data_IF_363561359570
#
_entry.id   IF_363561359570
#
_cell.length_a   1.000
_cell.length_b   1.000
_cell.length_c   1.000
_cell.angle_alpha   90.00
_cell.angle_beta   90.00
_cell.angle_gamma   90.00
#
_symmetry.space_group_name_H-M   'P 1'
#
loop_
_entity.id
_entity.type
_entity.pdbx_description
1 polymer ?
#
# COMPACT_ATOMS: atom_id res chain seq x y z
N UNK A 1 -4.92 43.55 -11.58
CA UNK A 1 -5.78 42.81 -11.54
C UNK A 1 -5.31 41.48 -11.43
N UNK A 2 -5.48 40.80 -12.56
CA UNK A 2 -5.06 39.12 -13.14
C UNK A 2 -3.67 39.24 -12.54
N UNK A 3 -2.24 39.36 -12.39
CA UNK A 3 -1.63 38.86 -11.58
C UNK A 3 -1.59 39.30 -9.83
N UNK A 4 -2.44 40.38 -9.49
CA UNK A 4 -2.59 40.07 -8.05
C UNK A 4 -3.32 39.26 -7.19
N UNK A 5 -4.20 38.27 -8.53
CA UNK A 5 -5.52 37.73 -8.02
C UNK A 5 -4.44 35.94 -8.15
N UNK A 6 -3.54 36.08 -9.05
CA UNK A 6 -2.24 34.83 -9.17
C UNK A 6 -1.69 35.03 -8.39
N UNK A 7 -0.65 35.70 -7.42
CA UNK A 7 0.21 35.19 -6.51
C UNK A 7 -0.35 36.06 -5.46
N UNK A 8 -1.30 36.40 -5.09
CA UNK A 8 -2.25 36.56 -3.83
C UNK A 8 -3.58 36.21 -3.70
N UNK A 9 -3.95 35.43 -4.25
CA UNK A 9 -5.45 34.48 -4.18
C UNK A 9 -5.55 34.70 -2.68
N UNK A 10 -7.12 34.17 -2.34
CA UNK A 10 -7.46 34.26 -1.03
C UNK A 10 -7.10 32.36 -0.62
N UNK A 11 -6.73 31.70 1.01
CA UNK A 11 -6.57 30.39 1.28
C UNK A 11 -7.88 29.64 0.55
N UNK A 12 -9.46 30.19 0.72
CA UNK A 12 -10.20 29.80 0.23
C UNK A 12 -10.59 29.79 -1.22
N UNK A 13 -10.00 30.06 -2.28
CA UNK A 13 -9.97 29.63 -3.42
C UNK A 13 -8.49 29.13 -4.47
N UNK A 14 -7.75 28.63 -3.30
CA UNK A 14 -6.72 27.61 -3.89
C UNK A 14 -7.30 26.44 -3.56
N UNK A 15 -6.55 25.24 -4.30
CA UNK A 15 -6.54 23.83 -3.81
C UNK A 15 -5.46 23.43 -2.67
N UNK A 16 -4.51 24.23 -3.31
CA UNK A 16 -3.31 24.24 -2.04
C UNK A 16 -2.97 25.58 -1.54
N UNK A 17 -2.89 25.83 0.14
CA UNK A 17 -2.44 27.03 0.18
C UNK A 17 -0.92 26.73 0.12
N UNK A 18 -0.28 28.09 1.02
CA UNK A 18 0.90 28.68 0.67
C UNK A 18 1.54 27.89 1.34
N UNK A 19 1.42 26.88 2.93
CA UNK A 19 1.32 26.81 3.95
C UNK A 19 1.48 25.18 3.34
N UNK A 20 0.50 24.46 2.88
CA UNK A 20 0.82 23.13 2.78
C UNK A 20 1.80 23.08 1.29
N UNK A 21 2.19 23.88 0.28
CA UNK A 21 2.90 24.18 -0.78
C UNK A 21 4.25 24.04 0.10
N UNK A 22 4.76 24.46 1.10
CA UNK A 22 5.88 24.92 1.87
C UNK A 22 6.31 23.38 2.80
N UNK A 23 5.02 23.28 3.27
CA UNK A 23 5.37 22.11 3.95
C UNK A 23 5.53 20.89 2.83
N UNK A 24 5.34 20.74 1.91
CA UNK A 24 5.21 19.53 0.84
C UNK A 24 6.82 19.64 -0.11
N UNK A 25 7.32 20.72 0.16
CA UNK A 25 8.60 21.38 -0.15
C UNK A 25 9.72 20.88 1.03
N UNK A 26 9.16 21.02 1.82
CA UNK A 26 9.87 20.50 2.82
C UNK A 26 10.38 18.72 3.19
N UNK A 27 9.13 18.34 2.96
CA UNK A 27 9.34 16.96 2.80
C UNK A 27 10.05 16.52 1.87
N UNK A 28 9.41 16.88 0.22
CA UNK A 28 9.90 16.61 -0.91
C UNK A 28 11.75 16.53 -0.74
N UNK A 29 12.28 17.78 -0.02
CA UNK A 29 13.83 17.88 -0.12
C UNK A 29 14.16 17.01 1.05
N UNK A 30 13.74 16.22 1.81
CA UNK A 30 14.04 15.28 2.66
C UNK A 30 14.23 13.91 1.47
N UNK A 31 13.16 13.76 0.86
CA UNK A 31 13.01 12.57 -0.17
C UNK A 31 14.22 12.33 -0.78
N UNK A 32 14.17 13.72 -1.61
CA UNK A 32 15.05 14.02 -3.09
C UNK A 32 16.31 14.38 -2.36
N UNK A 33 16.71 13.79 -2.23
CA UNK A 33 18.49 14.21 -1.09
C UNK A 33 18.97 14.79 -2.27
N UNK A 34 19.35 14.24 -3.81
CA UNK A 34 20.34 14.27 -5.17
C UNK A 34 19.41 16.29 -5.76
N UNK A 35 18.58 16.42 -4.99
CA UNK A 35 18.22 17.55 -5.96
C UNK A 35 17.70 17.28 -7.68
N UNK A 36 17.15 16.20 -7.99
CA UNK A 36 17.04 15.24 -9.22
C UNK A 36 15.72 16.08 -9.46
N UNK A 37 15.03 16.25 -8.87
CA UNK A 37 13.49 16.72 -9.26
C UNK A 37 12.50 15.57 -9.18
N UNK A 38 13.05 14.39 -9.60
CA UNK A 38 12.10 13.16 -9.82
C UNK A 38 12.51 11.99 -8.48
N UNK A 39 11.91 11.54 -7.90
CA UNK A 39 11.95 10.33 -7.28
C UNK A 39 11.07 9.01 -7.66
N UNK A 40 12.28 7.95 -7.58
CA UNK A 40 11.88 6.93 -7.76
C UNK A 40 10.17 6.75 -6.94
N UNK A 41 9.44 5.55 -7.70
CA UNK A 41 7.85 5.42 -7.46
C UNK A 41 7.73 5.22 -6.57
N UNK A 42 8.78 3.86 -5.27
CA UNK A 42 8.25 3.63 -4.15
C UNK A 42 8.83 4.16 -3.31
N UNK A 43 9.35 5.38 -2.91
CA UNK A 43 9.56 6.21 -2.21
C UNK A 43 8.39 7.40 -1.95
N UNK A 44 7.40 7.42 -2.87
CA UNK A 44 6.02 8.10 -2.66
C UNK A 44 5.58 7.84 -1.31
N UNK A 45 5.54 6.33 -0.86
CA UNK A 45 4.74 5.78 0.16
C UNK A 45 5.75 6.18 1.54
N UNK A 46 6.68 6.69 1.40
CA UNK A 46 7.83 7.14 2.68
C UNK A 46 7.57 9.04 2.36
N UNK A 47 7.87 9.29 1.39
CA UNK A 47 7.10 10.89 1.57
C UNK A 47 5.72 11.20 1.64
N UNK A 48 4.85 10.80 1.31
CA UNK A 48 2.94 10.49 1.79
C UNK A 48 2.71 10.81 3.50
N UNK A 49 4.05 9.69 4.21
CA UNK A 49 3.91 9.11 5.99
C UNK A 49 5.05 10.62 6.45
N UNK A 50 5.59 11.20 6.00
CA UNK A 50 6.07 12.30 6.50
C UNK A 50 5.28 13.93 6.35
N UNK A 51 4.34 14.09 6.01
CA UNK A 51 3.03 15.10 5.31
C UNK A 51 2.75 14.95 6.76
N UNK A 52 2.87 16.59 6.92
CA UNK A 52 1.86 16.97 8.11
C UNK A 52 0.55 17.66 8.04
N UNK A 53 -0.46 18.24 8.87
CA UNK A 53 -1.31 19.26 8.57
C UNK A 53 -2.65 18.81 7.96
N UNK A 54 -2.67 19.21 6.96
CA UNK A 54 -3.74 19.68 6.16
C UNK A 54 -3.33 18.23 4.92
N UNK A 55 -2.20 18.07 4.55
CA UNK A 55 -1.60 17.44 3.54
C UNK A 55 -1.38 16.04 4.16
N UNK A 56 -1.68 15.82 5.62
CA UNK A 56 -1.57 14.52 6.34
C UNK A 56 -2.57 13.31 5.78
N UNK A 57 -1.61 11.94 5.29
CA UNK A 57 -2.61 10.86 5.56
C UNK A 57 -2.06 9.73 6.37
N UNK A 58 -3.39 9.52 7.09
CA UNK A 58 -2.69 8.27 8.22
C UNK A 58 -2.72 6.94 7.41
N UNK A 59 -2.21 6.59 7.83
CA UNK A 59 -1.98 5.33 6.60
C UNK A 59 -2.97 4.18 7.63
N UNK A 60 -3.21 4.46 9.08
CA UNK A 60 -3.84 3.70 9.86
C UNK A 60 -5.58 3.94 9.80
N UNK A 61 -5.70 5.53 9.50
CA UNK A 61 -7.09 5.94 9.63
C UNK A 61 -7.88 5.78 8.06
N UNK A 62 -6.76 6.41 7.10
CA UNK A 62 -7.04 6.82 5.73
C UNK A 62 -6.15 5.87 5.00
N UNK A 63 -6.49 4.46 5.40
CA UNK A 63 -5.04 3.67 4.42
C UNK A 63 -6.14 3.47 2.68
N UNK A 64 -7.25 3.69 2.87
CA UNK A 64 -8.21 3.44 1.30
C UNK A 64 -7.58 4.60 0.25
N UNK A 65 -7.04 6.09 1.18
CA UNK A 65 -6.81 6.76 0.34
C UNK A 65 -5.41 7.26 0.12
N UNK A 66 -4.70 6.52 0.82
CA UNK A 66 -3.03 5.91 1.16
C UNK A 66 -3.16 5.53 -0.25
N UNK A 67 -3.71 4.15 -0.13
CA UNK A 67 -3.52 3.14 -1.51
C UNK A 67 -3.48 3.45 -2.85
N UNK A 68 -4.70 4.44 -2.62
CA UNK A 68 -4.98 4.86 -3.75
C UNK A 68 -4.34 6.23 -4.45
N UNK A 69 -3.92 7.27 -3.62
CA UNK A 69 -2.59 8.03 -3.65
C UNK A 69 -1.44 7.32 -4.02
N UNK A 70 -1.04 6.10 -3.79
CA UNK A 70 0.51 5.59 -3.71
C UNK A 70 -0.13 4.75 -5.51
N UNK A 71 -1.36 4.25 -5.77
CA UNK A 71 -1.48 3.48 -6.96
C UNK A 71 -1.45 4.66 -7.79
N UNK A 72 -2.26 5.38 -7.86
CA UNK A 72 -2.06 6.95 -8.68
C UNK A 72 -1.04 7.13 -9.11
N UNK A 73 0.18 7.14 -7.99
CA UNK A 73 1.63 7.12 -8.76
C UNK A 73 2.64 6.06 -9.63
N UNK A 74 1.75 4.83 -9.08
CA UNK A 74 2.28 3.82 -9.99
C UNK A 74 1.65 3.42 -11.10
N UNK A 75 0.44 4.54 -11.51
CA UNK A 75 0.48 4.64 -13.13
C UNK A 75 1.06 5.73 -13.55
N UNK A 76 1.58 6.67 -13.30
CA UNK A 76 2.24 7.64 -13.67
C UNK A 76 3.75 6.97 -14.37
N UNK A 77 4.06 6.75 -15.56
CA UNK A 77 5.59 6.72 -16.05
C UNK A 77 6.14 5.23 -16.12
N UNK A 78 4.76 4.43 -16.55
CA UNK A 78 5.01 3.05 -16.37
C UNK A 78 5.72 2.34 -14.71
N UNK A 79 5.37 3.35 -13.86
CA UNK A 79 5.78 3.14 -12.35
C UNK A 79 7.06 3.33 -12.05
N UNK A 80 8.09 4.14 -13.11
CA UNK A 80 9.35 4.37 -12.43
C UNK A 80 10.10 5.65 -11.63
N UNK A 81 9.74 6.56 -11.94
CA UNK A 81 10.01 8.34 -11.44
C UNK A 81 8.69 8.96 -11.94
N UNK A 82 8.57 9.41 -10.55
CA UNK A 82 7.63 10.83 -10.57
C UNK A 82 8.28 12.12 -9.93
N UNK A 83 7.79 12.85 -10.61
CA UNK A 83 8.58 14.35 -10.56
C UNK A 83 8.08 15.21 -8.95
N UNK A 84 8.62 16.16 -8.68
CA UNK A 84 8.04 17.35 -7.67
C UNK A 84 6.38 17.58 -8.06
N UNK A 85 6.31 17.82 -9.53
CA UNK A 85 4.75 18.33 -10.33
C UNK A 85 3.65 17.37 -10.03
N UNK A 86 4.19 16.02 -10.50
CA UNK A 86 3.16 14.83 -10.03
C UNK A 86 2.65 14.32 -8.80
N UNK A 87 3.50 14.03 -7.72
CA UNK A 87 3.20 14.57 -6.82
C UNK A 87 1.79 15.45 -5.84
N UNK A 88 2.76 17.03 -6.67
CA UNK A 88 2.06 17.79 -5.90
C UNK A 88 0.50 17.90 -6.47
N UNK A 89 0.62 17.80 -8.07
CA UNK A 89 -1.08 17.81 -8.48
C UNK A 89 -1.69 17.05 -8.18
N UNK A 90 -1.07 15.72 -7.45
CA UNK A 90 -2.21 14.76 -6.61
C UNK A 90 -2.71 15.11 -5.64
N UNK A 91 -2.10 15.69 -4.59
CA UNK A 91 -1.82 16.51 -3.89
C UNK A 91 -3.17 17.50 -3.49
N UNK A 92 -2.85 18.27 -4.61
CA UNK A 92 -3.95 19.40 -4.84
C UNK A 92 -5.33 18.88 -5.05
N UNK A 93 -5.45 17.54 -6.16
CA UNK A 93 -6.68 17.01 -5.82
C UNK A 93 -7.12 16.21 -5.11
N UNK A 94 -6.41 15.67 -3.84
CA UNK A 94 -6.77 14.80 -3.21
C UNK A 94 -7.44 15.41 -1.51
N UNK A 95 -6.85 16.81 -1.67
CA UNK A 95 -6.52 17.83 -0.29
C UNK A 95 -8.10 18.77 -0.64
N UNK A 96 -8.68 18.59 -0.92
CA UNK A 96 -10.07 19.50 -0.81
C UNK A 96 -11.09 18.98 -1.83
N UNK A 97 -12.27 19.33 -1.91
CA UNK A 97 -13.56 18.94 -2.19
C UNK A 97 -13.19 19.35 -3.89
N UNK A 98 -12.32 18.87 -4.72
CA UNK A 98 -13.00 19.64 -6.20
C UNK A 98 -14.08 20.21 -7.02
N UNK A 99 -15.12 19.59 -6.73
CA UNK A 99 -16.47 19.82 -7.41
C UNK A 99 -16.35 21.33 -7.26
N UNK A 100 -16.44 22.30 -6.45
CA UNK A 100 -16.30 23.94 -6.34
C UNK A 100 -15.02 24.63 -6.86
N UNK A 101 -14.28 23.88 -6.90
CA UNK A 101 -12.87 24.56 -7.86
C UNK A 101 -12.30 24.46 -9.08
N UNK A 102 -12.88 22.95 -9.82
CA UNK A 102 -12.37 22.56 -10.86
C UNK A 102 -13.43 23.10 -11.80
N UNK A 103 -13.30 23.42 -13.26
CA UNK A 103 -14.09 23.33 -14.24
C UNK A 103 -14.67 21.98 -14.59
N UNK A 104 -16.11 22.17 -15.72
CA UNK A 104 -16.76 20.81 -15.67
C UNK A 104 -16.07 19.53 -16.59
N UNK A 105 -15.12 20.15 -17.31
CA UNK A 105 -14.48 19.38 -18.09
C UNK A 105 -13.06 18.19 -17.09
N UNK A 106 -12.40 19.21 -16.33
CA UNK A 106 -11.40 18.76 -15.88
C UNK A 106 -12.10 17.78 -14.68
N UNK A 107 -13.25 18.55 -13.94
CA UNK A 107 -13.61 17.42 -13.01
C UNK A 107 -14.23 16.04 -13.51
N UNK A 108 -14.84 16.44 -14.64
CA UNK A 108 -14.86 15.09 -15.09
C UNK A 108 -14.22 14.16 -15.42
N UNK A 109 -13.06 14.03 -15.76
CA UNK A 109 -11.76 13.65 -16.38
C UNK A 109 -11.25 13.45 -15.12
N UNK A 110 -11.46 14.00 -14.10
CA UNK A 110 -10.61 13.65 -12.56
C UNK A 110 -11.36 12.85 -11.77
N UNK A 111 -12.48 12.54 -11.46
CA UNK A 111 -13.72 12.15 -10.88
C UNK A 111 -13.90 10.74 -11.94
N UNK A 112 -13.74 10.45 -12.98
CA UNK A 112 -13.33 9.30 -14.15
C UNK A 112 -12.08 8.28 -13.61
N UNK A 113 -11.04 9.15 -13.70
CA UNK A 113 -9.22 8.76 -12.81
C UNK A 113 -9.53 8.32 -11.62
N UNK A 114 -10.41 9.21 -10.78
CA UNK A 114 -10.20 8.40 -9.29
C UNK A 114 -11.42 7.50 -9.09
N UNK A 115 -12.12 7.38 -10.07
CA UNK A 115 -13.36 5.95 -10.36
C UNK A 115 -12.72 4.74 -10.52
N UNK A 116 -11.57 4.77 -11.74
CA UNK A 116 -10.94 4.26 -12.28
C UNK A 116 -9.34 3.00 -10.95
N UNK A 117 -8.82 4.68 -10.22
CA UNK A 117 -8.32 3.75 -8.87
C UNK A 117 -8.92 3.37 -8.41
N UNK A 118 -9.88 3.50 -7.39
CA UNK A 118 -10.69 2.86 -6.47
C UNK A 118 -10.96 1.34 -7.14
N UNK A 119 -11.43 0.97 -8.71
CA UNK A 119 -11.76 -0.03 -8.85
C UNK A 119 -10.44 -1.00 -8.97
N UNK A 120 -9.63 -0.53 -9.50
CA UNK A 120 -7.85 -1.50 -9.49
C UNK A 120 -7.51 -1.59 -8.23
N UNK A 121 -8.01 -0.46 -7.00
CA UNK A 121 -7.08 -1.10 -6.20
C UNK A 121 -8.01 -2.19 -5.31
N UNK A 122 -9.48 -1.88 -5.63
CA UNK A 122 -10.38 -2.81 -4.81
C UNK A 122 -9.81 -4.44 -5.56
N UNK A 123 -9.87 -4.48 -7.19
CA UNK A 123 -9.39 -5.68 -7.51
C UNK A 123 -7.74 -6.21 -6.59
N UNK A 124 -6.95 -5.63 -7.09
CA UNK A 124 -5.55 -5.60 -6.02
C UNK A 124 -5.73 -6.24 -4.59
N UNK A 125 -6.61 -5.71 -3.80
CA UNK A 125 -6.91 -5.95 -2.15
C UNK A 125 -7.92 -7.04 -2.76
N UNK A 126 -8.99 -7.30 -3.27
CA UNK A 126 -9.50 -8.84 -3.75
C UNK A 126 -8.54 -10.11 -3.70
N UNK A 127 -7.82 -9.76 -4.75
CA UNK A 127 -6.54 -10.51 -5.27
C UNK A 127 -5.60 -11.14 -4.41
N UNK A 128 -5.17 -10.23 -3.36
CA UNK A 128 -3.89 -10.27 -2.38
C UNK A 128 -4.78 -11.13 -1.63
N UNK A 129 -6.24 -10.66 -0.80
CA UNK A 129 -6.67 -11.26 0.19
C UNK A 129 -6.95 -13.22 -0.24
N UNK A 130 -7.47 -13.17 -1.18
CA UNK A 130 -8.08 -14.42 -2.23
C UNK A 130 -6.53 -15.54 -2.25
N UNK A 131 -5.38 -14.68 -2.53
CA UNK A 131 -3.81 -15.62 -2.63
C UNK A 131 -3.76 -15.79 -1.00
N UNK A 132 -3.69 -14.49 0.06
CA UNK A 132 -3.21 -15.09 1.05
C UNK A 132 -4.09 -16.64 1.74
N UNK A 133 -5.44 -16.07 1.36
CA UNK A 133 -6.28 -17.68 1.81
C UNK A 133 -5.84 -18.78 1.00
N UNK A 134 -5.87 -18.89 -0.07
CA UNK A 134 -5.11 -19.67 -0.69
C UNK A 134 -3.54 -20.78 -0.12
N UNK A 135 -2.60 -19.48 0.27
CA UNK A 135 -1.49 -19.87 0.80
C UNK A 135 -1.85 -20.37 2.36
N UNK A 136 -2.96 -19.91 2.88
CA UNK A 136 -3.23 -20.63 4.27
C UNK A 136 -3.36 -22.23 4.07
N UNK A 137 -4.40 -22.06 3.28
CA UNK A 137 -4.79 -23.29 3.15
C UNK A 137 -3.81 -24.29 3.20
N UNK A 138 -2.68 -23.97 2.02
CA UNK A 138 -1.81 -25.02 1.37
C UNK A 138 -0.51 -25.59 2.18
N UNK A 139 -0.62 -24.16 3.49
CA UNK A 139 0.55 -24.45 4.46
C UNK A 139 -0.64 -25.40 5.45
N UNK A 140 -1.50 -25.29 5.62
CA UNK A 140 -2.96 -25.89 6.46
C UNK A 140 -2.79 -27.39 6.20
N UNK A 141 -2.58 -27.69 4.84
CA UNK A 141 -2.71 -29.25 4.28
C UNK A 141 -0.79 -30.00 4.24
N UNK A 142 -0.16 -28.90 4.32
CA UNK A 142 1.01 -29.61 4.13
C UNK A 142 1.65 -29.77 5.78
N UNK A 143 1.35 -28.79 6.88
CA UNK A 143 1.65 -29.30 8.41
C UNK A 143 0.31 -30.69 8.64
N UNK A 144 -0.83 -30.28 7.92
CA UNK A 144 -1.93 -31.93 8.93
C UNK A 144 -0.82 -33.11 7.90
N UNK A 145 -0.29 -33.44 6.42
CA UNK A 145 0.14 -34.25 6.14
C UNK A 145 1.55 -34.80 6.68
N UNK A 146 2.21 -33.46 7.35
CA UNK A 146 3.36 -33.85 8.05
C UNK A 146 3.35 -34.12 9.53
N UNK A 147 2.28 -34.04 10.47
CA UNK A 147 2.19 -34.31 11.68
C UNK A 147 1.32 -35.72 11.24
N UNK A 148 0.63 -36.19 10.37
CA UNK A 148 -0.33 -37.39 9.85
C UNK A 148 1.15 -38.29 9.77
N UNK A 149 1.94 -38.41 9.16
CA UNK A 149 3.26 -39.03 8.67
C UNK A 149 3.95 -39.42 9.87
N UNK A 150 4.15 -38.03 11.14
CA UNK A 150 4.80 -38.36 11.88
C UNK A 150 4.43 -39.12 13.23
N UNK A 151 2.88 -39.25 13.08
CA UNK A 151 2.27 -39.86 13.93
C UNK A 151 2.37 -41.23 13.68
N UNK A 152 2.55 -41.68 12.40
CA UNK A 152 2.49 -43.06 11.87
C UNK A 152 3.61 -43.65 11.98
N UNK A 153 5.27 -42.92 11.92
CA UNK A 153 6.20 -43.18 11.96
C UNK A 153 6.42 -43.35 13.58
N UNK A 154 5.87 -42.83 15.02
CA UNK A 154 5.91 -42.90 16.04
C UNK A 154 5.27 -44.63 16.53
N UNK A 155 4.17 -44.61 15.63
CA UNK A 155 3.30 -45.89 16.12
C UNK A 155 3.92 -47.15 15.31
N UNK A 156 4.70 -46.97 14.16
CA UNK A 156 5.44 -47.96 13.67
C UNK A 156 7.01 -48.35 14.81
N UNK A 157 7.65 -47.07 15.40
CA UNK A 157 8.71 -47.54 16.55
C UNK A 157 8.56 -47.76 17.40
N UNK A 158 6.63 -47.70 18.19
CA UNK A 158 6.21 -48.61 19.06
C UNK A 158 5.97 -49.67 19.37
N UNK A 159 5.54 -50.41 17.88
CA UNK A 159 5.32 -51.48 18.05
C UNK A 159 6.36 -52.28 17.64
N UNK A 160 7.25 -51.37 17.11
CA UNK A 160 8.55 -52.31 17.09
C UNK A 160 9.33 -52.97 18.58
N UNK A 161 9.29 -51.79 19.44
CA UNK A 161 9.37 -52.01 20.40
C UNK A 161 8.79 -53.08 21.35
N UNK A 162 7.71 -53.25 21.00
CA UNK A 162 6.41 -54.04 21.46
C UNK A 162 7.30 -55.35 21.55
N UNK A 163 7.20 -55.77 19.98
CA UNK A 163 7.90 -56.79 19.67
C UNK A 163 9.30 -57.28 20.22
N UNK A 164 10.11 -56.55 20.18
CA UNK A 164 11.74 -56.72 20.78
C UNK A 164 11.31 -57.05 21.93
N UNK A 165 10.82 -56.31 23.08
CA UNK A 165 10.62 -56.57 24.72
C UNK A 165 9.99 -57.99 24.69
N UNK A 166 9.20 -58.22 23.86
CA UNK A 166 8.22 -59.95 24.02
C UNK A 166 9.81 -60.72 24.10
N UNK A 167 10.26 -60.73 22.74
CA UNK A 167 11.20 -61.93 22.65
C UNK A 167 12.37 -62.10 22.92
N UNK A 168 12.68 -60.61 24.02
CA UNK A 168 13.62 -60.79 25.34
C UNK A 168 12.86 -61.61 26.32
N UNK A 169 11.70 -61.54 26.51
CA UNK A 169 11.10 -62.29 28.11
C UNK A 169 11.54 -63.53 27.73
N UNK A 170 11.46 -64.23 26.46
CA UNK A 170 11.20 -66.22 26.39
C UNK A 170 13.10 -66.42 26.51
N UNK A 171 13.65 -65.65 26.17
CA UNK A 171 15.09 -66.07 26.19
C UNK A 171 15.54 -66.20 27.65
N UNK A 172 14.76 -66.24 29.07
CA UNK A 172 14.98 -66.58 30.14
C UNK A 172 14.50 -67.33 30.62
N UNK A 173 13.71 -68.03 30.35
CA UNK A 173 12.77 -68.99 30.73
C UNK A 173 13.62 -70.42 30.23
#
# INVERSE_FOLDING_TARGET
>A
MENFSLFYSSEEDALLSYADIRNFQNVWNIVDTEQKGTIRVGRVKFLLRLLKGRLEVDPEKDRILFKHMCYEMEQFHNGDEVSFHDVLIMLSYRSVDIRKHLQLEELLQREELEYIIEEEVAKQTIRSWLEKCLHRIKMNNKAFLVASFMTEQSKSLKKKEATNGSANSERYR
#
